data_IF_942283125042
#
_entry.id   IF_942283125042
#
_cell.length_a   1.000
_cell.length_b   1.000
_cell.length_c   1.000
_cell.angle_alpha   90.00
_cell.angle_beta   90.00
_cell.angle_gamma   90.00
#
_symmetry.space_group_name_H-M   'P 1'
#
loop_
_entity.id
_entity.type
_entity.pdbx_description
1 polymer ?
#
# COMPACT_ATOMS: atom_id res chain seq x y z
N UNK A 1 42.67 1.07 -29.10
CA UNK A 1 41.15 1.24 -28.08
C UNK A 1 40.32 -0.21 -28.32
N UNK A 2 40.91 -1.56 -28.47
CA UNK A 2 40.67 -2.45 -27.84
C UNK A 2 40.63 -3.11 -26.20
N UNK A 3 41.25 -2.43 -25.34
CA UNK A 3 41.51 -3.02 -23.80
C UNK A 3 40.43 -1.89 -22.99
N UNK A 4 39.78 -0.93 -23.90
CA UNK A 4 39.08 -0.13 -22.34
C UNK A 4 37.42 -1.24 -22.71
N UNK A 5 37.11 -1.07 -23.95
CA UNK A 5 35.85 -2.62 -23.86
C UNK A 5 35.85 -3.80 -23.00
N UNK A 6 37.11 -4.00 -23.32
CA UNK A 6 37.46 -5.39 -22.20
C UNK A 6 37.27 -5.18 -20.63
N UNK A 7 37.77 -3.49 -20.17
CA UNK A 7 37.47 -3.63 -18.77
C UNK A 7 36.35 -2.76 -17.76
N UNK A 8 35.36 -2.15 -19.15
CA UNK A 8 33.88 -1.99 -18.81
C UNK A 8 32.90 -3.42 -18.30
N UNK A 9 33.50 -4.51 -19.06
CA UNK A 9 32.54 -5.63 -18.93
C UNK A 9 33.17 -6.81 -17.77
N UNK A 10 34.64 -6.18 -17.51
CA UNK A 10 35.27 -7.13 -16.39
C UNK A 10 34.33 -7.25 -15.02
N UNK A 11 34.24 -6.17 -14.97
CA UNK A 11 32.94 -6.50 -13.36
C UNK A 11 31.82 -6.77 -13.06
N UNK A 12 30.77 -6.61 -14.62
CA UNK A 12 29.60 -7.00 -14.47
C UNK A 12 29.31 -8.60 -15.28
N UNK A 13 30.12 -9.07 -15.61
CA UNK A 13 30.01 -10.32 -16.35
C UNK A 13 31.52 -11.61 -15.72
N UNK A 14 30.89 -12.86 -15.02
CA UNK A 14 32.03 -13.35 -14.35
C UNK A 14 31.51 -14.64 -15.11
N UNK A 15 32.55 -15.01 -15.88
CA UNK A 15 32.69 -16.41 -16.18
C UNK A 15 33.26 -17.42 -15.61
N UNK A 16 32.61 -18.69 -15.69
CA UNK A 16 33.31 -19.90 -14.96
C UNK A 16 32.94 -21.17 -15.44
N UNK A 17 34.26 -21.74 -15.19
CA UNK A 17 34.77 -23.09 -16.28
C UNK A 17 34.62 -24.39 -15.46
N UNK A 18 33.90 -25.27 -15.31
CA UNK A 18 33.41 -26.31 -14.51
C UNK A 18 34.22 -27.94 -15.27
N UNK A 19 34.61 -29.10 -15.10
CA UNK A 19 34.77 -30.00 -15.43
C UNK A 19 33.29 -30.92 -15.74
N UNK A 20 33.18 -32.20 -16.13
CA UNK A 20 31.50 -32.65 -16.31
C UNK A 20 31.54 -32.75 -14.93
N UNK A 21 32.06 -33.04 -13.79
CA UNK A 21 31.83 -33.50 -12.57
C UNK A 21 30.97 -32.50 -11.64
N UNK A 22 31.01 -30.85 -12.45
CA UNK A 22 31.04 -29.32 -11.47
C UNK A 22 32.22 -29.12 -10.86
N UNK A 23 33.41 -29.71 -10.74
CA UNK A 23 34.51 -28.78 -9.89
C UNK A 23 35.09 -27.98 -11.13
N UNK A 24 35.02 -26.90 -10.72
CA UNK A 24 35.48 -25.23 -11.36
C UNK A 24 37.04 -25.79 -11.45
N UNK A 25 37.62 -25.22 -13.11
CA UNK A 25 38.73 -25.46 -13.29
C UNK A 25 39.09 -23.86 -14.01
N UNK A 26 38.49 -23.19 -13.96
CA UNK A 26 38.66 -21.59 -14.78
C UNK A 26 37.74 -20.68 -13.88
N UNK A 27 38.10 -19.13 -13.39
CA UNK A 27 37.04 -18.66 -13.01
C UNK A 27 37.43 -17.07 -13.20
N UNK A 28 36.49 -16.15 -13.92
CA UNK A 28 37.55 -14.71 -14.04
C UNK A 28 37.31 -14.04 -12.86
N UNK A 29 36.52 -14.60 -11.74
CA UNK A 29 36.73 -13.71 -10.29
C UNK A 29 35.95 -12.61 -10.16
N UNK A 30 35.46 -12.56 -11.18
CA UNK A 30 34.90 -10.64 -11.87
C UNK A 30 33.53 -10.13 -10.69
N UNK A 31 32.94 -11.41 -9.88
CA UNK A 31 31.60 -10.92 -9.05
C UNK A 31 31.72 -12.08 -7.99
N UNK A 32 32.14 -12.76 -7.74
CA UNK A 32 32.35 -13.59 -6.58
C UNK A 32 33.72 -14.41 -6.67
N UNK A 33 34.37 -14.00 -5.67
CA UNK A 33 35.88 -14.99 -5.55
C UNK A 33 35.03 -16.60 -5.56
N UNK A 34 36.05 -17.59 -6.36
CA UNK A 34 35.10 -18.50 -6.51
C UNK A 34 36.82 -19.60 -6.56
N UNK A 35 36.77 -20.41 -5.80
CA UNK A 35 38.15 -21.14 -5.91
C UNK A 35 38.06 -22.23 -6.67
N UNK A 36 39.16 -22.50 -7.28
CA UNK A 36 39.74 -23.57 -8.27
C UNK A 36 39.43 -24.80 -7.40
N UNK A 37 38.61 -26.01 -7.78
CA UNK A 37 38.88 -27.28 -7.70
C UNK A 37 37.82 -27.27 -6.56
N UNK A 38 36.69 -26.29 -6.33
CA UNK A 38 35.73 -26.23 -5.55
C UNK A 38 34.40 -27.00 -6.45
N UNK A 39 33.54 -27.67 -5.80
CA UNK A 39 32.34 -27.85 -6.42
C UNK A 39 31.54 -26.56 -6.82
N UNK A 40 31.03 -26.07 -7.60
CA UNK A 40 30.28 -25.17 -8.14
C UNK A 40 29.00 -25.74 -7.14
N UNK A 41 28.20 -27.00 -7.12
CA UNK A 41 27.12 -27.51 -6.26
C UNK A 41 26.94 -26.99 -5.13
N UNK A 42 28.41 -26.56 -4.55
CA UNK A 42 28.22 -26.29 -3.10
C UNK A 42 28.48 -25.29 -2.98
N UNK A 43 28.62 -23.92 -3.46
CA UNK A 43 28.53 -22.43 -3.93
C UNK A 43 27.07 -22.17 -3.62
N UNK A 44 25.76 -22.22 -4.14
CA UNK A 44 24.94 -21.93 -4.08
C UNK A 44 23.65 -23.41 -4.17
N UNK A 45 22.65 -23.28 -3.07
CA UNK A 45 21.30 -23.77 -3.91
C UNK A 45 20.76 -24.02 -4.66
N UNK A 46 20.82 -23.07 -5.43
CA UNK A 46 20.69 -23.01 -7.04
C UNK A 46 21.28 -24.23 -7.96
N UNK A 47 22.57 -23.57 -7.56
CA UNK A 47 23.37 -24.94 -8.54
C UNK A 47 23.05 -26.37 -8.43
N UNK A 48 23.14 -26.41 -7.01
CA UNK A 48 22.34 -27.70 -6.54
C UNK A 48 21.48 -28.77 -7.11
N UNK A 49 20.39 -27.45 -7.32
CA UNK A 49 19.09 -27.64 -7.57
C UNK A 49 19.24 -28.24 -8.95
N UNK A 50 20.28 -27.57 -9.81
CA UNK A 50 20.27 -27.85 -11.64
C UNK A 50 21.68 -29.63 -11.54
N UNK A 51 22.01 -29.82 -10.42
CA UNK A 51 22.56 -30.95 -10.46
C UNK A 51 22.84 -32.07 -11.43
N UNK A 52 21.29 -32.66 -11.33
CA UNK A 52 21.20 -34.18 -12.27
C UNK A 52 20.66 -33.32 -13.82
N UNK A 53 20.49 -32.31 -14.13
CA UNK A 53 20.18 -31.59 -15.67
C UNK A 53 21.58 -31.17 -15.67
N UNK A 54 22.26 -30.89 -15.09
CA UNK A 54 23.55 -30.70 -15.48
C UNK A 54 24.52 -31.92 -16.04
N UNK A 55 24.45 -33.02 -15.32
CA UNK A 55 25.04 -34.47 -15.20
C UNK A 55 24.25 -35.00 -16.91
N UNK A 56 23.54 -34.96 -16.74
CA UNK A 56 22.76 -36.18 -17.29
C UNK A 56 22.62 -35.36 -19.38
N UNK A 57 22.42 -34.03 -19.12
CA UNK A 57 22.23 -33.71 -20.60
C UNK A 57 24.03 -32.81 -21.35
N UNK A 58 24.08 -34.07 -22.59
CA UNK A 58 25.38 -33.88 -23.13
C UNK A 58 25.04 -32.10 -24.10
N UNK A 59 23.90 -31.46 -24.52
CA UNK A 59 23.69 -30.62 -25.57
C UNK A 59 23.26 -29.74 -24.31
N UNK A 60 23.33 -28.82 -23.33
CA UNK A 60 22.48 -28.55 -22.09
C UNK A 60 22.86 -26.95 -22.68
N UNK A 61 21.99 -26.00 -23.16
CA UNK A 61 22.19 -24.48 -22.95
C UNK A 61 20.55 -23.95 -22.16
N UNK A 62 20.81 -23.60 -20.83
CA UNK A 62 19.64 -22.86 -20.44
C UNK A 62 20.25 -21.46 -19.68
N UNK A 63 19.18 -20.66 -19.74
CA UNK A 63 19.79 -19.12 -19.19
C UNK A 63 18.35 -19.29 -18.77
N UNK A 64 18.48 -18.53 -17.02
CA UNK A 64 18.03 -18.40 -16.24
C UNK A 64 18.13 -16.69 -15.90
N UNK A 65 17.00 -15.92 -15.85
CA UNK A 65 16.67 -14.43 -15.74
C UNK A 65 16.99 -14.28 -14.37
N UNK A 66 17.04 -12.88 -13.71
CA UNK A 66 17.08 -12.55 -12.09
C UNK A 66 16.62 -13.39 -11.22
N UNK A 67 18.12 -14.21 -11.00
CA UNK A 67 18.65 -15.16 -10.49
C UNK A 67 19.35 -14.53 -8.95
N UNK A 68 18.44 -14.30 -7.95
CA UNK A 68 19.26 -13.79 -6.42
C UNK A 68 20.66 -15.16 -6.33
N UNK A 69 21.48 -14.43 -6.31
CA UNK A 69 22.91 -15.44 -5.44
C UNK A 69 23.48 -14.76 -4.44
N UNK A 70 23.27 -15.62 -3.14
CA UNK A 70 24.31 -15.09 -1.70
C UNK A 70 24.98 -16.29 -1.32
N UNK A 71 26.37 -15.53 -2.20
CA UNK A 71 27.59 -16.10 -1.91
C UNK A 71 28.24 -15.07 -0.98
N UNK A 72 29.13 -15.38 0.24
CA UNK A 72 29.78 -14.70 0.85
C UNK A 72 29.29 -13.44 1.64
N UNK A 73 27.70 -13.49 1.71
CA UNK A 73 27.36 -12.30 2.76
C UNK A 73 26.89 -11.43 1.33
N UNK A 74 27.28 -11.25 0.12
CA UNK A 74 27.04 -10.40 -0.89
C UNK A 74 25.85 -11.19 -1.65
N UNK A 75 24.59 -10.57 -1.27
CA UNK A 75 23.53 -10.51 -2.34
C UNK A 75 23.35 -9.61 -3.80
N UNK A 76 23.42 -10.72 -4.55
CA UNK A 76 23.31 -9.91 -5.92
C UNK A 76 22.41 -10.71 -6.67
N UNK A 77 21.79 -9.69 -7.74
CA UNK A 77 20.90 -10.25 -8.74
C UNK A 77 21.00 -10.46 -10.18
N UNK A 78 21.27 -11.50 -10.37
CA UNK A 78 22.05 -12.12 -11.73
C UNK A 78 21.60 -12.76 -12.76
N UNK A 79 21.89 -12.68 -14.26
CA UNK A 79 21.11 -13.61 -14.92
C UNK A 79 21.99 -14.49 -15.30
N UNK A 80 21.81 -15.92 -15.37
CA UNK A 80 22.69 -17.07 -15.61
C UNK A 80 22.47 -17.55 -16.62
N UNK A 81 23.36 -17.66 -17.67
CA UNK A 81 23.45 -18.35 -18.44
C UNK A 81 24.90 -19.87 -18.88
N UNK A 82 23.96 -21.37 -18.75
CA UNK A 82 24.94 -22.63 -18.67
C UNK A 82 24.92 -22.87 -19.66
N UNK A 83 25.82 -23.55 -20.39
CA UNK A 83 26.20 -24.05 -21.30
C UNK A 83 26.77 -25.11 -21.07
N UNK A 84 26.58 -26.32 -22.01
CA UNK A 84 27.62 -27.54 -21.80
C UNK A 84 28.10 -27.51 -23.04
N UNK A 85 29.57 -28.08 -23.65
CA UNK A 85 30.21 -27.75 -24.52
C UNK A 85 30.98 -29.24 -23.99
N UNK A 86 31.73 -29.89 -25.10
CA UNK A 86 32.37 -31.03 -25.44
C UNK A 86 33.93 -31.18 -24.34
N UNK A 87 33.39 -31.53 -23.43
CA UNK A 87 34.11 -31.99 -21.97
C UNK A 87 34.14 -30.56 -21.06
N UNK A 88 33.31 -29.82 -20.68
CA UNK A 88 33.30 -28.98 -20.12
C UNK A 88 32.15 -28.10 -19.71
N UNK A 89 31.78 -27.78 -18.57
CA UNK A 89 30.65 -26.68 -18.84
C UNK A 89 30.95 -25.29 -18.47
N UNK A 90 30.53 -24.50 -18.89
CA UNK A 90 30.44 -23.00 -19.24
C UNK A 90 29.18 -22.11 -18.22
N UNK A 91 29.43 -21.63 -17.50
CA UNK A 91 28.51 -20.48 -16.60
C UNK A 91 29.00 -18.69 -16.76
N UNK A 92 27.96 -18.31 -17.20
CA UNK A 92 28.10 -16.67 -17.62
C UNK A 92 27.18 -16.15 -16.21
N UNK A 93 27.80 -15.44 -15.31
CA UNK A 93 27.04 -14.63 -14.10
C UNK A 93 26.94 -13.51 -15.02
N UNK A 94 25.73 -12.73 -15.59
CA UNK A 94 25.85 -10.94 -15.49
C UNK A 94 25.12 -10.50 -14.36
N UNK A 95 25.98 -9.63 -13.87
CA UNK A 95 25.19 -8.47 -12.92
C UNK A 95 24.16 -7.41 -13.64
N UNK A 96 23.13 -7.57 -12.98
CA UNK A 96 22.40 -6.77 -13.54
C UNK A 96 21.14 -5.87 -11.93
N UNK A 97 22.26 -6.17 -11.25
CA UNK A 97 21.42 -6.10 -9.27
C UNK A 97 20.76 -4.40 -9.94
N UNK A 98 21.32 -3.39 -10.33
CA UNK A 98 21.45 -2.14 -10.31
C UNK A 98 20.13 -1.94 -11.37
N UNK A 99 19.96 -2.77 -12.38
CA UNK A 99 19.01 -2.79 -13.17
C UNK A 99 17.62 -3.10 -12.33
N UNK A 100 17.89 -4.55 -12.05
CA UNK A 100 16.47 -4.67 -11.08
C UNK A 100 16.22 -3.91 -10.27
N UNK A 101 16.87 -3.78 -9.34
CA UNK A 101 16.69 -2.39 -8.04
C UNK A 101 16.16 -1.78 -8.68
N UNK A 102 16.42 -0.61 -9.23
CA UNK A 102 15.74 0.61 -9.78
C UNK A 102 14.47 0.41 -10.57
N UNK A 103 14.48 -0.96 -11.44
CA UNK A 103 12.94 -1.09 -12.03
C UNK A 103 11.94 -1.96 -10.58
N UNK A 104 12.28 -2.48 -9.29
CA UNK A 104 11.54 -2.73 -8.38
C UNK A 104 11.29 -1.50 -7.67
N UNK A 105 12.35 -0.63 -7.04
CA UNK A 105 11.73 0.85 -6.63
C UNK A 105 10.73 1.38 -7.37
N UNK A 106 10.76 1.75 -8.71
CA UNK A 106 10.04 2.78 -9.67
C UNK A 106 8.51 1.85 -9.72
N UNK A 107 8.56 0.31 -9.45
CA UNK A 107 7.54 -0.36 -8.85
C UNK A 107 6.83 -0.25 -8.05
N UNK A 108 7.57 -0.49 -6.97
CA UNK A 108 7.28 0.28 -5.44
C UNK A 108 6.74 1.34 -4.88
N UNK A 109 7.20 2.50 -5.76
CA UNK A 109 6.99 3.80 -5.30
C UNK A 109 5.43 3.88 -6.68
N UNK A 110 5.05 3.77 -7.69
CA UNK A 110 4.50 3.36 -8.43
C UNK A 110 2.92 2.53 -7.41
N UNK A 111 3.16 1.81 -7.09
CA UNK A 111 2.14 0.63 -6.18
C UNK A 111 1.84 1.78 -5.18
N UNK A 112 2.85 2.28 -4.36
CA UNK A 112 2.83 3.49 -3.14
C UNK A 112 2.17 4.38 -3.05
N UNK A 113 2.21 5.37 -4.50
CA UNK A 113 1.19 6.47 -4.86
C UNK A 113 -0.06 5.25 -5.02
N UNK A 114 -0.21 4.51 -5.95
CA UNK A 114 -1.71 4.28 -6.03
C UNK A 114 -2.44 4.23 -4.74
N UNK A 115 -1.83 3.15 -3.90
CA UNK A 115 -2.59 2.70 -2.34
C UNK A 115 -2.89 4.48 -1.76
N UNK A 116 -1.99 5.37 -1.56
CA UNK A 116 -2.43 6.74 -0.98
C UNK A 116 -3.11 7.18 -1.82
N UNK A 117 -3.31 7.39 -3.05
CA UNK A 117 -4.93 7.55 -3.59
C UNK A 117 -6.19 7.01 -3.30
N UNK A 118 -6.02 5.75 -3.10
CA UNK A 118 -7.34 5.09 -3.20
C UNK A 118 -7.54 5.52 -1.60
N UNK A 119 -6.55 5.29 -0.80
CA UNK A 119 -6.53 5.96 0.69
C UNK A 119 -7.11 7.49 1.13
N UNK A 120 -6.77 7.77 -0.09
CA UNK A 120 -7.52 9.40 0.18
C UNK A 120 -8.52 10.04 -0.31
N UNK A 121 -9.56 8.97 -1.19
CA UNK A 121 -11.28 9.12 -1.81
C UNK A 121 -11.58 8.19 -1.10
N UNK A 122 -11.13 7.56 -0.76
CA UNK A 122 -11.75 6.35 0.73
C UNK A 122 -11.98 7.17 1.97
N UNK A 123 -11.00 8.19 2.30
CA UNK A 123 -11.19 9.04 3.62
C UNK A 123 -11.78 10.22 3.32
N UNK A 124 -12.18 10.67 1.84
CA UNK A 124 -12.62 11.92 1.65
C UNK A 124 -14.40 10.78 1.64
N UNK A 125 -14.30 9.88 0.71
CA UNK A 125 -16.28 10.14 0.45
C UNK A 125 -16.55 9.33 2.18
N UNK A 126 -15.50 8.78 3.25
CA UNK A 126 -16.42 8.55 4.70
C UNK A 126 -16.46 10.05 4.93
N UNK A 127 -15.48 10.72 4.78
CA UNK A 127 -16.19 12.28 5.40
C UNK A 127 -17.24 12.95 5.13
N UNK A 128 -17.84 12.68 3.58
CA UNK A 128 -19.00 13.42 2.79
C UNK A 128 -20.04 12.59 3.31
N UNK A 129 -19.98 10.95 3.55
CA UNK A 129 -20.93 10.41 4.22
C UNK A 129 -21.46 10.57 5.33
N UNK A 130 -20.31 10.97 6.19
CA UNK A 130 -20.04 11.26 7.52
C UNK A 130 -21.34 12.54 7.72
N UNK A 131 -20.82 13.56 7.15
CA UNK A 131 -21.62 15.22 6.56
C UNK A 131 -23.03 14.93 6.68
N UNK A 132 -23.16 14.00 5.08
CA UNK A 132 -24.30 13.73 4.87
C UNK A 132 -25.35 12.96 5.90
N UNK A 133 -25.37 11.80 6.60
CA UNK A 133 -25.80 11.32 7.98
C UNK A 133 -25.89 12.39 8.63
N UNK A 134 -25.12 13.17 9.02
CA UNK A 134 -25.23 14.23 10.11
C UNK A 134 -26.33 15.16 9.86
N UNK A 135 -26.16 15.51 8.39
CA UNK A 135 -27.44 16.57 8.07
C UNK A 135 -28.70 15.92 8.09
N UNK A 136 -29.00 14.74 7.50
CA UNK A 136 -30.34 13.62 7.67
C UNK A 136 -30.85 13.84 9.11
N UNK A 137 -29.98 13.50 10.27
CA UNK A 137 -30.05 13.11 11.65
C UNK A 137 -30.44 14.78 12.07
N UNK A 138 -29.74 16.05 11.96
CA UNK A 138 -30.47 17.32 12.22
C UNK A 138 -31.65 17.65 11.70
N UNK A 139 -31.69 17.46 10.52
CA UNK A 139 -33.44 17.33 9.73
C UNK A 139 -34.31 16.86 10.50
N UNK A 140 -33.84 15.41 10.51
CA UNK A 140 -35.04 14.82 11.63
C UNK A 140 -35.34 15.11 12.63
N UNK A 141 -34.35 15.25 13.69
CA UNK A 141 -34.53 16.17 15.65
C UNK A 141 -35.30 17.33 14.94
N UNK A 142 -35.22 18.24 14.39
CA UNK A 142 -35.74 19.38 14.16
C UNK A 142 -36.96 19.26 13.81
N UNK A 143 -37.59 18.40 12.25
CA UNK A 143 -38.64 17.82 12.21
C UNK A 143 -39.34 17.62 13.56
N UNK A 144 -38.86 16.48 14.28
CA UNK A 144 -39.53 15.87 15.56
C UNK A 144 -39.64 17.57 16.75
N UNK A 145 -38.64 18.18 17.02
CA UNK A 145 -38.89 19.24 18.01
C UNK A 145 -40.08 19.97 17.42
N UNK A 146 -39.86 20.70 16.60
CA UNK A 146 -40.88 21.27 15.94
C UNK A 146 -42.17 20.79 16.01
N UNK A 147 -42.48 19.52 15.42
CA UNK A 147 -43.93 18.94 15.90
C UNK A 147 -44.50 18.97 17.43
N UNK A 148 -43.27 18.12 18.10
CA UNK A 148 -44.02 18.54 19.37
C UNK A 148 -44.24 20.11 20.38
N UNK A 149 -43.48 20.76 19.65
CA UNK A 149 -43.54 22.54 20.00
C UNK A 149 -44.85 23.21 19.51
N UNK A 150 -45.50 22.31 18.34
CA UNK A 150 -46.72 23.03 17.57
C UNK A 150 -47.96 21.82 18.67
N UNK A 151 -47.82 20.52 18.68
CA UNK A 151 -48.42 20.20 20.19
C UNK A 151 -48.87 20.94 21.25
N UNK A 152 -47.68 21.27 21.95
CA UNK A 152 -47.42 22.02 22.80
C UNK A 152 -48.17 23.54 23.43
N UNK A 153 -48.18 24.55 22.08
CA UNK A 153 -48.79 25.38 22.02
C UNK A 153 -50.34 25.04 21.72
N UNK A 154 -50.43 23.96 21.26
CA UNK A 154 -52.26 23.70 20.97
C UNK A 154 -52.72 23.12 22.22
N UNK A 155 -52.31 22.34 22.96
CA UNK A 155 -52.45 22.10 24.46
C UNK A 155 -52.53 23.42 25.20
N UNK A 156 -51.89 24.17 25.36
CA UNK A 156 -51.45 25.66 26.08
C UNK A 156 -52.88 26.44 25.74
N UNK A 157 -52.89 26.69 24.04
CA UNK A 157 -54.49 27.65 23.52
C UNK A 157 -55.73 26.62 24.08
N UNK A 158 -56.08 25.24 24.47
CA UNK A 158 -56.92 24.61 24.99
C UNK A 158 -56.68 24.92 26.37
N UNK A 159 -55.45 25.25 27.17
CA UNK A 159 -55.61 25.20 28.59
C UNK A 159 -56.32 27.32 29.25
N UNK A 160 -55.98 27.53 27.95
CA UNK A 160 -56.58 29.05 28.21
C UNK A 160 -57.68 29.28 27.75
N UNK A 161 -58.49 28.53 27.31
CA UNK A 161 -59.75 28.17 26.95
C UNK A 161 -60.85 27.97 28.71
N UNK A 162 -60.34 27.47 29.19
CA UNK A 162 -60.58 27.16 31.03
C UNK A 162 -60.27 28.60 31.48
N UNK A 163 -61.62 28.17 32.34
CA UNK A 163 -61.24 28.85 33.86
C UNK A 163 -59.95 28.36 34.63
N UNK A 164 -59.01 29.75 34.27
CA UNK A 164 -57.66 29.52 34.84
C UNK A 164 -57.31 30.32 36.33
N UNK A 165 -56.72 30.01 37.26
CA UNK A 165 -56.30 30.96 38.16
C UNK A 165 -55.06 32.18 38.17
N UNK A 166 -55.00 33.04 38.52
CA UNK A 166 -53.98 34.44 38.78
C UNK A 166 -52.75 33.61 38.38
N UNK A 167 -52.52 32.85 39.47
CA UNK A 167 -51.00 31.96 39.42
C UNK A 167 -50.62 31.04 38.17
N UNK A 168 -51.30 30.08 37.70
CA UNK A 168 -52.07 29.53 36.69
C UNK A 168 -51.65 30.10 34.73
N UNK A 169 -52.22 31.22 35.14
CA UNK A 169 -52.23 31.87 34.26
C UNK A 169 -50.93 32.66 34.09
N UNK A 170 -50.33 32.83 34.62
CA UNK A 170 -48.56 33.35 35.02
C UNK A 170 -47.60 32.49 34.83
N UNK A 171 -48.21 31.03 34.97
CA UNK A 171 -47.21 29.97 34.94
C UNK A 171 -47.10 29.37 33.04
N UNK A 172 -48.84 29.81 32.93
CA UNK A 172 -49.24 29.33 31.09
C UNK A 172 -48.24 30.33 30.56
N UNK A 173 -48.46 31.67 31.00
CA UNK A 173 -47.34 32.56 30.32
C UNK A 173 -45.91 32.17 30.07
N UNK A 174 -45.39 31.95 31.21
CA UNK A 174 -43.89 31.63 31.08
C UNK A 174 -43.66 30.33 30.14
N UNK A 175 -44.66 29.73 30.49
CA UNK A 175 -44.37 28.09 29.26
C UNK A 175 -44.30 29.04 27.82
N UNK A 176 -45.70 29.90 27.75
CA UNK A 176 -45.43 30.38 26.18
C UNK A 176 -44.21 31.13 25.53
N UNK A 177 -43.80 31.95 26.59
CA UNK A 177 -42.01 32.48 26.44
C UNK A 177 -41.10 31.28 25.98
N UNK A 178 -41.10 30.61 26.70
CA UNK A 178 -40.31 29.76 26.86
C UNK A 178 -40.03 28.64 25.19
N UNK A 179 -41.17 28.44 25.03
CA UNK A 179 -41.66 27.48 23.65
C UNK A 179 -41.18 28.76 22.63
N UNK A 180 -41.84 30.05 22.61
CA UNK A 180 -41.53 30.61 21.51
C UNK A 180 -39.87 30.79 21.14
N UNK A 181 -39.37 31.07 22.39
CA UNK A 181 -37.54 31.49 22.62
C UNK A 181 -37.38 29.67 21.81
N UNK A 182 -37.58 28.50 22.38
CA UNK A 182 -37.17 27.48 21.41
C UNK A 182 -37.28 27.24 19.94
N UNK A 183 -38.38 27.82 19.62
CA UNK A 183 -38.77 27.68 18.45
C UNK A 183 -37.81 28.87 17.59
N UNK A 184 -37.29 29.98 17.98
CA UNK A 184 -36.80 30.83 17.24
C UNK A 184 -35.28 30.08 17.48
N UNK A 185 -34.93 29.69 18.58
CA UNK A 185 -33.73 28.92 18.28
C UNK A 185 -33.49 27.57 17.15
N UNK A 186 -34.47 26.99 17.20
CA UNK A 186 -34.62 25.96 16.43
C UNK A 186 -34.62 26.68 14.71
N UNK A 187 -35.26 27.22 14.55
CA UNK A 187 -35.15 28.31 13.01
C UNK A 187 -33.70 28.81 13.01
N UNK A 188 -32.82 29.27 13.75
CA UNK A 188 -31.73 29.94 13.69
C UNK A 188 -30.76 28.41 13.08
N UNK A 189 -30.67 27.59 13.99
CA UNK A 189 -29.78 26.16 14.04
C UNK A 189 -30.44 25.56 12.36
N UNK A 190 -31.37 25.58 12.18
CA UNK A 190 -31.54 25.54 10.74
C UNK A 190 -31.31 26.24 9.60
N UNK A 191 -30.74 27.60 9.91
CA UNK A 191 -30.68 28.35 8.88
C UNK A 191 -29.06 28.41 8.62
N UNK A 192 -28.43 27.71 9.60
CA UNK A 192 -26.76 28.25 10.33
C UNK A 192 -26.53 29.13 10.39
N UNK A 193 -26.90 29.44 11.27
CA UNK A 193 -26.44 31.04 11.68
C UNK A 193 -26.11 30.22 13.51
N UNK A 194 -24.77 31.03 13.76
CA UNK A 194 -23.84 30.78 14.58
C UNK A 194 -24.55 30.86 15.80
N UNK A 195 -25.19 29.99 16.47
CA UNK A 195 -26.03 30.10 17.56
C UNK A 195 -25.39 30.65 19.22
N UNK A 196 -25.53 31.71 19.71
CA UNK A 196 -24.79 32.20 20.87
C UNK A 196 -25.79 31.62 21.90
N UNK A 197 -24.87 30.20 22.93
CA UNK A 197 -25.48 29.44 23.41
C UNK A 197 -25.03 29.90 24.95
N UNK A 198 -25.13 31.68 24.84
CA UNK A 198 -25.58 32.20 26.46
C UNK A 198 -26.24 31.54 27.61
#
# INVERSE_FOLDING_TARGET
>A
MTDILKTFFSNKVQEIQTNTEGFVTQSSNSIFKIEIGRSIFDLHPFFESLKNELIVDDNLNMAFPCVQLDINKNEIVCDITIKKERGYLAILLFDYTDHYENLHEAAQEKKAALLNEQAFELNTKHKEEQKAYLGVIKERINTKVLKEMEFLTVDIQKLKATSLSEEQEALVLDIERNISALHQKTIQINKGIDVDLG
#
